data_IF_396809252456
#
_entry.id   IF_396809252456
#
_cell.length_a   1.000
_cell.length_b   1.000
_cell.length_c   1.000
_cell.angle_alpha   90.00
_cell.angle_beta   90.00
_cell.angle_gamma   90.00
#
_symmetry.space_group_name_H-M   'P 1'
#
loop_
_entity.id
_entity.type
_entity.pdbx_description
1 polymer ?
#
# COMPACT_ATOMS: atom_id res chain seq x y z
N UNK A 1 52.59 -48.36 34.23
CA UNK A 1 52.07 -49.44 34.36
C UNK A 1 50.19 -49.23 34.46
N UNK A 2 50.00 -50.62 33.35
CA UNK A 2 49.90 -51.91 34.03
C UNK A 2 48.87 -52.13 34.06
N UNK A 3 48.02 -53.73 33.74
CA UNK A 3 48.41 -54.55 32.59
C UNK A 3 47.15 -54.97 31.60
N UNK A 4 47.66 -56.02 30.93
CA UNK A 4 47.20 -56.50 30.09
C UNK A 4 46.29 -57.79 30.41
N UNK A 5 45.13 -58.71 30.04
CA UNK A 5 45.20 -59.67 29.94
C UNK A 5 43.88 -60.23 29.45
N UNK A 6 43.63 -61.55 29.24
CA UNK A 6 42.70 -61.78 27.78
C UNK A 6 41.76 -62.77 27.94
N UNK A 7 40.90 -63.38 27.02
CA UNK A 7 40.62 -64.50 26.85
C UNK A 7 38.66 -64.51 26.92
N UNK A 8 38.41 -65.42 25.90
CA UNK A 8 37.72 -65.98 25.76
C UNK A 8 36.88 -66.37 24.41
N UNK A 9 37.27 -67.03 23.11
CA UNK A 9 36.60 -67.31 22.18
C UNK A 9 35.85 -68.35 22.42
N UNK A 10 34.44 -68.10 22.52
CA UNK A 10 33.33 -69.20 22.21
C UNK A 10 32.62 -69.02 20.42
N UNK A 11 32.91 -69.95 19.97
CA UNK A 11 32.33 -70.19 18.67
C UNK A 11 30.94 -70.46 18.64
N UNK A 12 29.70 -70.15 18.64
CA UNK A 12 27.98 -70.58 18.07
C UNK A 12 27.92 -70.34 16.81
N UNK A 13 28.14 -71.70 16.50
CA UNK A 13 26.79 -71.80 15.01
C UNK A 13 25.79 -71.53 15.31
N UNK A 14 25.04 -70.66 14.50
CA UNK A 14 23.80 -70.41 14.40
C UNK A 14 22.89 -70.78 13.01
N UNK A 15 22.30 -71.56 12.59
CA UNK A 15 22.03 -71.72 11.44
C UNK A 15 21.13 -70.49 10.40
N UNK A 16 21.43 -70.71 9.24
CA UNK A 16 20.42 -69.44 8.64
C UNK A 16 19.51 -70.22 8.14
N UNK A 17 18.24 -69.28 9.06
CA UNK A 17 16.65 -69.23 8.57
C UNK A 17 16.69 -68.25 7.16
N UNK A 18 16.41 -68.35 6.01
CA UNK A 18 16.03 -67.75 5.55
C UNK A 18 14.47 -66.98 5.82
N UNK A 19 14.49 -66.34 6.22
CA UNK A 19 12.51 -65.85 6.22
C UNK A 19 12.79 -64.42 4.96
N UNK A 20 12.31 -64.85 3.96
CA UNK A 20 11.39 -63.57 3.42
C UNK A 20 11.08 -62.49 4.26
N UNK A 21 11.19 -61.58 4.23
CA UNK A 21 10.34 -60.50 4.54
C UNK A 21 10.00 -59.79 2.73
N UNK A 22 8.67 -59.77 2.60
CA UNK A 22 8.21 -59.12 2.10
C UNK A 22 8.24 -57.49 2.00
N UNK A 23 8.31 -56.82 1.21
CA UNK A 23 8.51 -55.11 1.03
C UNK A 23 7.08 -55.21 1.41
N UNK A 24 6.46 -54.01 2.28
CA UNK A 24 5.34 -53.17 2.51
C UNK A 24 5.57 -51.89 2.04
N UNK A 25 5.81 -52.13 0.75
CA UNK A 25 5.59 -50.93 0.14
C UNK A 25 4.16 -50.16 0.04
N UNK A 26 4.32 -49.42 1.29
CA UNK A 26 3.11 -48.36 1.34
C UNK A 26 3.25 -47.26 1.24
N UNK A 27 3.72 -46.84 -0.02
CA UNK A 27 4.26 -45.03 -0.38
C UNK A 27 1.96 -45.22 -0.22
N UNK A 28 2.02 -44.05 1.35
CA UNK A 28 0.78 -43.81 1.18
C UNK A 28 1.06 -42.28 0.51
N UNK A 29 0.55 -42.27 -0.85
CA UNK A 29 0.28 -40.91 -1.31
C UNK A 29 -0.43 -39.82 -0.45
N UNK A 30 0.01 -39.31 0.13
CA UNK A 30 -0.17 -37.82 1.21
C UNK A 30 -1.15 -37.54 -0.17
N UNK A 31 -2.26 -37.30 -0.46
CA UNK A 31 -3.44 -36.62 -1.27
C UNK A 31 -3.70 -35.56 -0.81
N UNK A 32 -3.31 -33.85 -0.91
CA UNK A 32 -3.11 -33.14 -0.80
C UNK A 32 -4.60 -32.64 -0.88
N UNK A 33 -5.21 -31.97 0.28
CA UNK A 33 -6.44 -31.94 0.51
C UNK A 33 -7.16 -31.15 -0.11
N UNK A 34 -8.49 -31.17 -1.05
CA UNK A 34 -8.57 -30.15 -2.14
C UNK A 34 -9.22 -29.25 -1.30
N UNK A 35 -8.89 -28.09 -1.57
CA UNK A 35 -9.21 -26.68 -1.25
C UNK A 35 -10.37 -26.02 -1.98
N UNK A 36 -10.60 -26.50 -3.11
CA UNK A 36 -11.62 -25.68 -3.61
C UNK A 36 -12.64 -25.37 -3.45
N UNK A 37 -13.47 -26.44 -2.52
CA UNK A 37 -14.94 -25.82 -1.87
C UNK A 37 -14.73 -24.87 -1.09
N UNK A 38 -13.44 -24.80 0.26
CA UNK A 38 -13.45 -23.69 1.21
C UNK A 38 -13.40 -22.41 0.26
N UNK A 39 -12.56 -22.43 -0.69
CA UNK A 39 -12.12 -21.10 -1.45
C UNK A 39 -13.52 -20.76 -2.62
N UNK A 40 -13.96 -21.40 -2.60
CA UNK A 40 -15.38 -21.33 -3.65
C UNK A 40 -16.68 -20.75 -2.37
N UNK A 41 -16.85 -21.38 -1.32
CA UNK A 41 -17.44 -20.79 -0.37
C UNK A 41 -17.45 -19.25 -0.19
N UNK A 42 -15.84 -18.90 0.02
CA UNK A 42 -15.36 -17.56 0.81
C UNK A 42 -15.21 -16.77 -0.54
N UNK A 43 -15.22 -17.18 -1.67
CA UNK A 43 -15.71 -16.63 -3.16
C UNK A 43 -16.88 -15.90 -3.17
N UNK A 44 -18.14 -17.09 -2.78
CA UNK A 44 -19.84 -16.67 -2.71
C UNK A 44 -19.48 -15.33 -1.49
N UNK A 45 -19.16 -15.76 -0.91
CA UNK A 45 -19.08 -15.23 0.58
C UNK A 45 -18.40 -13.35 0.26
N UNK A 46 -17.10 -13.39 -0.42
CA UNK A 46 -16.50 -12.40 -0.55
C UNK A 46 -17.33 -11.41 -2.01
N UNK A 47 -18.26 -12.11 -2.57
CA UNK A 47 -19.67 -11.50 -3.74
C UNK A 47 -20.45 -10.99 -3.41
N UNK A 48 -20.96 -11.33 -1.89
CA UNK A 48 -21.97 -10.83 -0.62
C UNK A 48 -21.51 -9.86 0.13
N UNK A 49 -20.26 -10.01 -0.04
CA UNK A 49 -19.71 -8.59 1.30
C UNK A 49 -19.37 -6.98 0.31
N UNK A 50 -19.22 -7.41 -0.92
CA UNK A 50 -18.59 -6.68 -1.69
C UNK A 50 -20.43 -5.67 -1.75
N UNK A 51 -21.20 -6.70 -1.94
CA UNK A 51 -22.51 -5.66 -2.32
C UNK A 51 -22.68 -5.23 -1.44
N UNK A 52 -22.95 -5.98 -0.08
CA UNK A 52 -23.44 -5.56 1.05
C UNK A 52 -22.45 -4.10 2.01
N UNK A 53 -21.61 -4.12 1.94
CA UNK A 53 -20.64 -3.49 2.30
C UNK A 53 -19.61 -2.62 1.44
N UNK A 54 -19.17 -3.00 0.20
CA UNK A 54 -18.60 -1.84 -0.59
C UNK A 54 -19.22 -0.45 -0.95
N UNK A 55 -18.56 0.85 0.03
CA UNK A 55 -19.31 1.67 -0.41
C UNK A 55 -19.49 2.56 -1.42
N UNK A 56 -18.80 1.64 -2.74
CA UNK A 56 -18.72 1.89 -4.38
C UNK A 56 -19.40 1.40 -5.34
N UNK A 57 -20.03 0.31 -4.73
CA UNK A 57 -20.84 -0.64 -5.62
C UNK A 57 -21.29 -0.35 -6.45
N UNK A 58 -22.25 0.86 -6.01
CA UNK A 58 -23.24 0.87 -7.65
C UNK A 58 -22.05 1.22 -8.56
N UNK A 59 -21.21 1.93 -8.47
CA UNK A 59 -20.17 1.92 -9.14
C UNK A 59 -19.71 1.27 -9.92
N UNK A 60 -19.54 0.14 -9.52
CA UNK A 60 -19.05 -1.09 -9.77
C UNK A 60 -19.59 -2.09 -9.91
N UNK A 61 -21.12 -1.93 -9.89
CA UNK A 61 -21.95 -3.41 -10.20
C UNK A 61 -21.70 -4.39 -11.10
N UNK A 62 -21.59 -3.61 -12.53
CA UNK A 62 -21.53 -4.44 -13.84
C UNK A 62 -20.79 -5.38 -13.72
N UNK A 63 -19.50 -5.02 -13.62
CA UNK A 63 -18.38 -5.83 -13.43
C UNK A 63 -18.06 -6.19 -12.42
N UNK A 64 -18.70 -6.08 -10.86
CA UNK A 64 -18.60 -6.96 -9.88
C UNK A 64 -19.68 -8.21 -10.29
N UNK A 65 -21.15 -8.06 -10.97
CA UNK A 65 -21.62 -8.91 -11.24
C UNK A 65 -21.59 -10.23 -11.99
N UNK A 66 -20.17 -9.65 -13.19
CA UNK A 66 -19.70 -9.89 -14.30
C UNK A 66 -18.54 -10.96 -13.19
N UNK A 67 -18.09 -10.46 -12.60
CA UNK A 67 -16.56 -10.99 -11.96
C UNK A 67 -17.17 -12.46 -10.94
N UNK A 68 -18.41 -12.32 -9.73
CA UNK A 68 -19.29 -13.32 -9.77
C UNK A 68 -19.97 -14.24 -10.14
N UNK A 69 -20.27 -14.00 -11.33
CA UNK A 69 -20.73 -14.53 -12.62
C UNK A 69 -19.96 -16.35 -12.56
N UNK A 70 -20.33 -17.58 -12.69
CA UNK A 70 -20.22 -18.38 -12.86
C UNK A 70 -18.39 -19.04 -11.96
N UNK A 71 -18.60 -19.03 -10.61
CA UNK A 71 -17.02 -18.79 -9.70
C UNK A 71 -17.40 -20.34 -9.79
N UNK A 72 -18.26 -21.75 -9.83
CA UNK A 72 -17.40 -22.85 -9.49
C UNK A 72 -16.64 -23.26 -11.16
N UNK A 73 -16.90 -22.59 -12.45
CA UNK A 73 -15.85 -22.66 -13.28
C UNK A 73 -14.45 -22.00 -13.01
N UNK A 74 -14.28 -20.80 -12.51
CA UNK A 74 -13.19 -19.94 -12.42
C UNK A 74 -12.82 -20.75 -10.89
N UNK A 75 -13.05 -20.61 -10.11
CA UNK A 75 -12.56 -21.46 -8.88
C UNK A 75 -12.50 -22.73 -9.48
N UNK A 76 -10.34 -22.53 -10.10
CA UNK A 76 -10.17 -24.26 -10.50
C UNK A 76 -9.78 -25.19 -9.73
N UNK A 77 -9.06 -26.36 -9.51
CA UNK A 77 -8.30 -27.01 -8.40
C UNK A 77 -7.49 -25.78 -7.88
N UNK A 78 -7.57 -25.77 -6.30
CA UNK A 78 -6.24 -24.95 -5.35
C UNK A 78 -6.01 -26.27 -4.33
N UNK A 79 -4.94 -26.14 -4.45
CA UNK A 79 -3.91 -27.27 -3.27
C UNK A 79 -3.34 -26.67 -2.49
N UNK A 80 -2.87 -25.67 -2.45
CA UNK A 80 -2.50 -24.63 -1.31
C UNK A 80 -3.23 -23.21 -0.61
N UNK A 81 -2.68 -22.56 0.67
CA UNK A 81 -3.52 -21.68 0.51
C UNK A 81 -3.23 -20.25 0.08
N UNK A 82 -1.70 -20.60 -0.35
CA UNK A 82 -0.88 -19.52 -2.29
C UNK A 82 -2.04 -19.36 -2.99
N UNK A 83 -2.32 -20.65 -3.52
CA UNK A 83 -3.39 -20.38 -4.44
C UNK A 83 -4.75 -20.33 -4.44
N UNK A 84 -5.32 -20.88 -3.29
CA UNK A 84 -6.50 -20.01 -2.74
C UNK A 84 -6.55 -18.21 -2.69
N UNK A 85 -5.22 -17.41 -2.02
CA UNK A 85 -5.41 -16.29 -2.20
C UNK A 85 -5.29 -15.63 -3.19
N UNK A 86 -4.24 -16.36 -4.29
CA UNK A 86 -4.58 -15.67 -5.64
C UNK A 86 -6.37 -15.37 -6.24
N UNK A 87 -6.70 -17.05 -6.18
CA UNK A 87 -7.83 -17.14 -6.44
C UNK A 87 -9.19 -15.98 -6.24
N UNK A 88 -8.76 -15.42 -4.63
CA UNK A 88 -9.75 -14.65 -4.25
C UNK A 88 -9.12 -12.83 -4.24
N UNK A 89 -7.52 -12.92 -4.85
CA UNK A 89 -6.92 -11.65 -4.65
C UNK A 89 -7.62 -11.04 -6.29
N UNK A 90 -7.37 -12.17 -7.63
CA UNK A 90 -7.93 -11.81 -8.69
C UNK A 90 -9.49 -11.80 -8.59
N UNK A 91 -10.41 -12.19 -7.94
CA UNK A 91 -12.10 -11.71 -7.85
C UNK A 91 -11.52 -10.37 -7.05
N UNK A 92 -11.23 -10.42 -6.37
CA UNK A 92 -10.63 -8.50 -5.78
C UNK A 92 -10.49 -7.64 -6.99
N UNK A 93 -9.38 -7.76 -7.42
CA UNK A 93 -9.12 -7.54 -8.54
C UNK A 93 -10.28 -6.62 -9.61
N UNK A 94 -11.31 -7.51 -9.60
CA UNK A 94 -12.66 -6.80 -10.54
C UNK A 94 -12.66 -5.70 -9.75
N UNK A 95 -13.20 -4.78 -8.96
CA UNK A 95 -13.00 -3.87 -8.00
C UNK A 95 -12.30 -2.36 -8.98
N UNK A 96 -11.24 -2.90 -9.29
CA UNK A 96 -9.92 -1.98 -9.57
C UNK A 96 -10.01 -0.38 -8.82
N UNK A 97 -9.88 -1.07 -7.24
CA UNK A 97 -9.90 -0.44 -6.22
C UNK A 97 -8.47 -0.74 -5.63
N UNK A 98 -7.18 0.70 -5.41
CA UNK A 98 -6.30 0.46 -4.63
C UNK A 98 -5.88 0.00 -3.14
N UNK A 99 -7.58 0.82 -2.78
CA UNK A 99 -8.15 0.50 -1.20
C UNK A 99 -8.51 -0.43 -1.02
N UNK A 100 -9.11 -1.53 -1.78
CA UNK A 100 -9.27 -3.06 -1.45
C UNK A 100 -8.46 -3.69 -1.40
N UNK A 101 -8.31 -4.86 -0.59
CA UNK A 101 -7.12 -5.94 -0.36
C UNK A 101 -7.01 -6.34 0.67
N UNK A 102 -6.51 -7.94 0.16
CA UNK A 102 -6.44 -8.79 1.61
C UNK A 102 -5.63 -8.78 2.32
N UNK A 103 -5.30 -8.10 3.19
CA UNK A 103 -4.97 -7.72 4.16
C UNK A 103 -3.99 -6.79 3.63
N UNK A 104 -2.90 -6.16 4.56
CA UNK A 104 -1.76 -5.21 4.06
C UNK A 104 -0.46 -5.88 3.65
N UNK A 105 -0.86 -6.49 2.33
CA UNK A 105 0.23 -7.19 2.01
C UNK A 105 0.58 -8.50 2.70
N UNK A 106 0.22 -9.26 3.19
CA UNK A 106 0.63 -10.08 4.09
C UNK A 106 1.86 -11.06 3.29
N UNK A 107 2.32 -11.51 4.24
CA UNK A 107 3.60 -12.25 3.78
C UNK A 107 3.50 -13.50 2.91
N UNK A 108 1.98 -14.03 3.03
CA UNK A 108 1.17 -14.87 2.35
C UNK A 108 1.01 -14.46 0.87
N UNK A 109 0.74 -13.46 0.90
CA UNK A 109 -0.03 -12.36 -0.49
C UNK A 109 1.45 -11.59 -1.30
N UNK A 110 1.95 -12.27 -2.08
CA UNK A 110 2.87 -12.40 -3.78
C UNK A 110 2.55 -10.79 -4.08
N UNK A 111 1.67 -10.29 -3.58
CA UNK A 111 1.10 -8.81 -4.78
C UNK A 111 1.34 -8.15 -3.81
N UNK A 112 1.55 -6.83 -4.72
CA UNK A 112 1.86 -5.38 -4.48
C UNK A 112 0.52 -4.64 -4.85
N UNK A 113 0.58 -3.88 -3.56
CA UNK A 113 -0.81 -3.02 -4.29
C UNK A 113 -0.11 -1.39 -4.73
N UNK A 114 -1.10 -0.79 -5.77
CA UNK A 114 -0.32 0.34 -6.62
C UNK A 114 0.50 0.94 -5.61
N UNK A 115 -0.61 1.76 -4.94
CA UNK A 115 -0.10 2.82 -3.87
C UNK A 115 1.50 2.32 -3.10
N UNK A 116 1.43 1.35 -3.13
CA UNK A 116 2.82 0.87 -2.62
C UNK A 116 3.89 1.16 -3.33
N UNK A 117 3.88 0.68 -4.96
CA UNK A 117 4.75 0.13 -6.03
C UNK A 117 5.85 1.62 -5.74
N UNK A 118 6.89 0.74 -6.70
CA UNK A 118 8.29 1.53 -6.39
C UNK A 118 8.05 2.79 -7.42
N UNK A 119 6.82 2.94 -9.19
CA UNK A 119 7.04 4.09 -9.42
C UNK A 119 5.69 4.07 -10.43
N UNK A 120 5.07 5.06 -10.77
CA UNK A 120 3.75 5.13 -11.23
C UNK A 120 3.64 5.62 -12.35
N UNK A 121 2.51 5.17 -13.37
CA UNK A 121 2.24 5.56 -14.74
C UNK A 121 1.23 6.00 -14.68
N UNK A 122 1.40 7.06 -15.74
CA UNK A 122 0.43 7.71 -16.50
C UNK A 122 0.39 7.53 -18.03
N UNK A 123 -0.59 6.85 -18.40
CA UNK A 123 -0.66 6.31 -19.84
C UNK A 123 0.95 5.52 -19.96
N UNK A 124 1.81 5.67 -21.26
CA UNK A 124 2.81 5.19 -20.73
C UNK A 124 4.55 5.75 -20.18
N UNK A 125 3.88 6.90 -19.32
CA UNK A 125 4.99 7.63 -18.80
C UNK A 125 5.34 7.23 -17.66
N UNK A 126 6.74 7.22 -16.78
CA UNK A 126 6.31 7.61 -15.29
C UNK A 126 6.27 8.99 -15.02
N UNK A 127 5.42 9.24 -14.03
CA UNK A 127 4.77 10.33 -13.37
C UNK A 127 5.83 10.53 -11.67
N UNK A 128 5.87 9.28 -11.30
CA UNK A 128 6.55 9.49 -9.94
C UNK A 128 7.57 7.80 -9.62
N UNK A 129 8.63 8.25 -9.16
CA UNK A 129 9.52 7.36 -8.83
C UNK A 129 10.01 7.62 -7.34
N UNK A 130 9.55 6.09 -6.39
CA UNK A 130 9.22 6.05 -5.12
C UNK A 130 11.15 6.26 -4.91
N UNK A 131 11.38 7.56 -4.14
CA UNK A 131 12.90 7.40 -3.51
C UNK A 131 13.18 6.15 -2.74
N UNK A 132 15.23 5.49 -2.56
CA UNK A 132 15.13 4.65 -2.19
C UNK A 132 14.43 3.16 -2.77
N UNK A 133 13.58 3.19 -3.79
CA UNK A 133 13.31 1.90 -3.92
C UNK A 133 13.81 1.33 -5.30
N UNK A 134 13.62 0.03 -6.04
CA UNK A 134 14.51 -0.72 -6.82
C UNK A 134 14.37 0.02 -7.77
N UNK A 135 13.28 0.57 -8.59
CA UNK A 135 12.78 1.02 -9.70
C UNK A 135 14.11 2.44 -9.81
N UNK A 136 14.42 3.42 -7.99
CA UNK A 136 14.78 4.31 -8.41
C UNK A 136 16.63 3.97 -8.32
N UNK A 137 17.27 3.00 -7.61
CA UNK A 137 18.35 2.31 -7.89
C UNK A 137 18.73 1.77 -9.09
N UNK A 138 17.88 0.93 -9.71
CA UNK A 138 17.87 0.62 -11.28
C UNK A 138 17.99 1.81 -12.40
N UNK A 139 18.05 3.04 -12.00
CA UNK A 139 17.95 4.45 -12.78
C UNK A 139 17.03 4.45 -13.75
N UNK A 140 15.38 3.98 -13.39
CA UNK A 140 14.25 4.70 -13.38
C UNK A 140 13.94 6.14 -12.99
N UNK A 141 13.51 7.00 -14.25
CA UNK A 141 13.00 8.19 -13.57
C UNK A 141 12.11 8.86 -13.99
N UNK A 142 11.12 10.11 -13.62
CA UNK A 142 10.22 10.83 -14.02
C UNK A 142 10.46 11.27 -15.63
N UNK A 143 9.24 11.04 -15.91
CA UNK A 143 10.12 11.21 -17.83
C UNK A 143 9.93 10.07 -18.63
N UNK A 144 10.38 9.03 -18.06
CA UNK A 144 10.69 8.09 -18.71
C UNK A 144 9.31 7.25 -19.33
N UNK A 145 9.47 6.84 -20.70
CA UNK A 145 8.92 6.58 -21.51
C UNK A 145 8.89 4.70 -21.66
N UNK A 146 7.96 3.88 -20.63
CA UNK A 146 7.56 2.69 -20.65
C UNK A 146 7.33 2.04 -21.92
N UNK A 147 7.55 1.05 -22.32
CA UNK A 147 7.41 0.32 -23.55
C UNK A 147 7.06 -1.48 -23.40
N UNK A 148 7.37 -1.33 -22.16
CA UNK A 148 7.16 -3.19 -21.56
C UNK A 148 7.47 -3.39 -20.55
N UNK A 149 6.86 -4.28 -19.64
CA UNK A 149 6.83 -4.35 -18.20
C UNK A 149 6.85 -6.26 -18.01
N UNK A 150 8.03 -6.91 -17.72
CA UNK A 150 8.46 -8.35 -17.28
C UNK A 150 8.59 -8.58 -18.67
N UNK A 151 8.98 -7.74 -19.50
CA UNK A 151 9.06 -8.63 -20.93
C UNK A 151 8.08 -8.66 -22.01
N UNK A 152 6.83 -8.03 -21.30
CA UNK A 152 5.46 -8.01 -22.08
C UNK A 152 5.06 -6.28 -22.26
N UNK A 153 5.30 -6.35 -23.76
CA UNK A 153 4.52 -5.09 -23.93
C UNK A 153 3.30 -4.16 -23.17
N UNK A 154 3.22 -2.97 -23.17
CA UNK A 154 2.77 -2.45 -22.12
C UNK A 154 0.91 -2.78 -21.74
N UNK A 155 0.56 -2.82 -23.32
CA UNK A 155 -1.03 -2.82 -23.66
C UNK A 155 -1.15 -4.63 -22.85
N UNK A 156 -0.65 -5.52 -23.39
CA UNK A 156 -0.34 -7.11 -22.86
C UNK A 156 -0.40 -6.99 -21.25
N UNK A 157 0.70 -6.26 -21.06
CA UNK A 157 0.69 -6.65 -19.28
C UNK A 157 -0.38 -5.95 -18.54
N UNK A 158 -1.40 -4.68 -18.92
CA UNK A 158 -2.67 -4.41 -18.70
C UNK A 158 -3.64 -5.21 -18.30
N UNK A 159 -3.57 -5.83 -19.86
CA UNK A 159 -4.61 -6.80 -19.99
C UNK A 159 -4.79 -8.11 -18.90
N UNK A 160 -3.20 -8.27 -18.34
CA UNK A 160 -3.19 -9.48 -17.60
C UNK A 160 -4.10 -9.19 -16.45
N UNK A 161 -4.06 -8.07 -15.86
CA UNK A 161 -4.34 -7.41 -14.70
C UNK A 161 -6.01 -6.80 -14.87
N UNK A 162 -6.20 -6.84 -15.77
CA UNK A 162 -8.24 -6.59 -16.34
C UNK A 162 -8.86 -7.67 -15.74
N UNK A 163 -10.17 -8.25 -14.76
CA UNK A 163 -11.26 -8.82 -14.76
C UNK A 163 -12.00 -8.48 -14.42
N UNK A 164 -13.55 -9.09 -15.07
CA UNK A 164 -13.58 -10.17 -15.53
C UNK A 164 -12.91 -9.88 -16.99
N UNK A 165 -12.87 -10.81 -17.69
CA UNK A 165 -12.39 -11.06 -19.02
C UNK A 165 -13.57 -10.82 -19.98
N UNK A 166 -13.56 -9.86 -20.97
CA UNK A 166 -15.02 -9.97 -22.07
C UNK A 166 -15.70 -8.60 -21.86
N UNK A 167 -15.58 -8.09 -20.98
CA UNK A 167 -15.93 -6.37 -20.56
C UNK A 167 -15.48 -5.27 -21.21
N UNK A 168 -16.13 -4.52 -21.72
CA UNK A 168 -15.51 -3.13 -21.55
C UNK A 168 -14.88 -2.37 -20.44
N UNK A 169 -13.81 -1.44 -20.37
CA UNK A 169 -13.56 -1.36 -19.30
C UNK A 169 -13.01 0.82 -19.44
N UNK A 170 -13.24 1.55 -18.48
CA UNK A 170 -13.36 3.01 -18.62
C UNK A 170 -11.16 3.20 -18.74
N UNK A 171 -11.37 4.50 -19.20
CA UNK A 171 -9.68 4.81 -18.15
C UNK A 171 -9.45 4.72 -16.80
N UNK A 172 -10.17 5.10 -16.20
CA UNK A 172 -9.83 4.81 -14.80
C UNK A 172 -8.82 3.21 -14.42
N UNK A 173 -10.15 2.60 -14.65
CA UNK A 173 -9.94 1.33 -14.60
C UNK A 173 -8.51 0.08 -15.43
N UNK A 174 -8.74 0.82 -16.55
CA UNK A 174 -6.69 0.37 -17.21
C UNK A 174 -6.34 1.31 -16.65
N UNK A 175 -6.09 2.90 -16.17
CA UNK A 175 -5.22 3.38 -15.30
C UNK A 175 -4.54 2.34 -13.93
N UNK A 176 -5.97 1.88 -13.43
CA UNK A 176 -4.93 0.57 -12.52
C UNK A 176 -4.67 -0.30 -12.46
N UNK A 177 -5.23 -0.96 -13.60
CA UNK A 177 -4.53 -2.16 -13.75
C UNK A 177 -3.37 -1.91 -15.21
N UNK A 178 -2.71 -0.78 -15.27
CA UNK A 178 -1.46 -0.90 -15.82
C UNK A 178 -0.49 -0.48 -14.72
N UNK A 179 -0.92 0.17 -13.04
CA UNK A 179 -0.08 0.27 -12.20
C UNK A 179 -0.02 -0.89 -11.58
N UNK A 180 -1.29 -1.76 -11.31
CA UNK A 180 -1.07 -3.25 -10.91
C UNK A 180 -0.24 -4.02 -11.46
N UNK A 181 -0.16 -3.76 -12.52
CA UNK A 181 0.92 -4.43 -13.79
C UNK A 181 2.37 -4.03 -13.59
N UNK A 182 2.70 -3.20 -13.06
CA UNK A 182 4.08 -2.25 -12.80
C UNK A 182 4.30 -2.77 -11.68
N UNK A 183 3.41 -2.62 -10.87
CA UNK A 183 3.52 -3.20 -9.63
C UNK A 183 3.91 -4.63 -9.27
N UNK A 184 3.94 -5.13 -9.93
CA UNK A 184 3.90 -6.58 -10.23
C UNK A 184 3.77 -7.59 -8.73
N UNK A 185 4.67 -8.57 -8.25
CA UNK A 185 4.56 -9.29 -6.91
C UNK A 185 5.62 -9.33 -6.51
N UNK A 186 6.19 -9.69 -5.41
CA UNK A 186 6.96 -9.62 -4.04
C UNK A 186 8.09 -10.69 -4.89
N UNK A 187 7.01 -11.76 -4.90
CA UNK A 187 8.04 -13.68 -5.25
C UNK A 187 8.81 -13.37 -6.47
N UNK A 188 8.22 -12.30 -7.77
CA UNK A 188 8.54 -12.85 -9.05
C UNK A 188 9.77 -11.49 -9.05
N UNK A 189 10.74 -11.94 -10.33
CA UNK A 189 11.55 -11.32 -10.84
C UNK A 189 11.10 -10.01 -11.87
N UNK A 190 11.47 -8.62 -11.37
CA UNK A 190 10.37 -7.16 -11.96
C UNK A 190 11.29 -7.01 -13.10
N UNK A 191 10.92 -5.99 -13.98
CA UNK A 191 11.50 -5.47 -15.03
C UNK A 191 11.05 -4.47 -15.85
N UNK A 192 11.59 -3.35 -16.15
CA UNK A 192 10.79 -2.50 -16.75
C UNK A 192 11.44 -1.68 -18.27
N UNK A 193 10.41 -2.01 -18.91
CA UNK A 193 11.69 -1.43 -20.38
C UNK A 193 11.45 -0.33 -20.82
N UNK A 194 12.35 0.80 -20.54
CA UNK A 194 11.91 1.93 -21.05
C UNK A 194 12.75 2.53 -23.07
N UNK A 195 12.15 3.37 -23.10
CA UNK A 195 12.72 3.71 -24.82
C UNK A 195 13.34 4.68 -24.72
N UNK A 196 14.80 4.66 -24.95
CA UNK A 196 16.04 5.95 -24.49
C UNK A 196 16.00 6.36 -25.97
N UNK A 197 17.21 7.31 -26.30
CA UNK A 197 18.04 7.66 -27.65
C UNK A 197 18.93 6.82 -27.82
N UNK A 198 19.42 5.86 -27.31
CA UNK A 198 20.17 4.55 -28.02
C UNK A 198 19.67 3.65 -27.75
N UNK A 199 18.12 3.18 -27.67
CA UNK A 199 17.09 1.82 -28.26
C UNK A 199 16.35 2.09 -27.08
N UNK A 200 15.39 0.63 -26.55
CA UNK A 200 14.94 0.64 -25.37
C UNK A 200 16.57 -0.01 -24.66
N UNK A 201 16.05 0.57 -23.41
CA UNK A 201 16.67 -0.28 -22.10
C UNK A 201 16.01 -0.50 -21.07
N UNK A 202 16.51 -1.98 -20.87
CA UNK A 202 15.75 -3.13 -19.94
C UNK A 202 16.06 -2.30 -18.38
N UNK A 203 15.40 -2.34 -17.38
CA UNK A 203 16.05 -2.25 -15.50
C UNK A 203 15.40 -3.00 -14.99
N UNK A 204 16.19 -4.07 -14.75
CA UNK A 204 16.11 -4.97 -13.89
C UNK A 204 15.25 -4.30 -12.15
N UNK A 205 14.31 -4.80 -11.61
CA UNK A 205 13.85 -4.49 -10.03
C UNK A 205 14.02 -5.47 -9.67
N UNK A 206 14.87 -5.36 -8.76
CA UNK A 206 15.49 -6.51 -8.01
C UNK A 206 14.63 -5.99 -6.98
N UNK A 207 14.23 -7.24 -5.86
CA UNK A 207 13.07 -7.67 -5.01
C UNK A 207 12.86 -5.93 -4.25
N UNK A 208 11.43 -5.89 -4.32
CA UNK A 208 10.79 -4.93 -3.69
C UNK A 208 11.54 -4.80 -2.37
N UNK A 209 11.92 -3.67 -1.96
CA UNK A 209 12.31 -3.62 -0.52
C UNK A 209 12.52 -1.79 -0.44
N UNK A 210 11.83 -0.93 -0.07
CA UNK A 210 12.43 0.01 0.78
C UNK A 210 12.18 -0.09 2.20
N UNK A 211 13.62 0.05 2.40
CA UNK A 211 14.15 0.10 3.69
C UNK A 211 13.10 0.83 4.58
N UNK A 212 12.67 -0.22 5.68
CA UNK A 212 11.88 0.47 7.39
C UNK A 212 12.78 1.16 7.43
N UNK A 213 11.78 2.40 7.90
CA UNK A 213 12.17 4.05 8.44
C UNK A 213 13.07 3.39 9.76
N UNK A 214 14.20 3.93 10.08
CA UNK A 214 14.70 3.40 11.50
C UNK A 214 13.59 3.72 13.05
N UNK A 215 13.01 5.74 12.34
CA UNK A 215 12.44 6.44 13.31
C UNK A 215 11.32 6.79 12.96
N UNK A 216 10.20 6.73 13.66
CA UNK A 216 8.82 6.76 13.19
C UNK A 216 8.72 8.11 12.90
N UNK A 217 9.47 9.52 13.00
CA UNK A 217 8.99 10.72 12.81
C UNK A 217 10.69 11.39 12.64
N UNK A 218 11.06 12.25 11.86
CA UNK A 218 12.42 12.71 11.71
C UNK A 218 11.72 14.19 11.54
N UNK A 219 12.91 14.96 12.36
CA UNK A 219 12.84 16.16 12.82
C UNK A 219 13.83 17.05 12.51
N UNK A 220 13.81 18.39 12.14
CA UNK A 220 14.76 18.94 11.93
C UNK A 220 14.69 20.61 11.80
N UNK A 221 15.49 21.57 12.34
CA UNK A 221 15.42 22.84 12.56
C UNK A 221 16.49 23.27 11.20
N UNK A 222 15.24 23.64 10.15
CA UNK A 222 15.97 24.33 9.29
C UNK A 222 16.52 25.83 9.27
N UNK A 223 17.03 26.63 7.87
CA UNK A 223 17.89 28.21 8.19
C UNK A 223 16.12 28.63 8.21
N UNK A 224 16.11 29.87 8.98
CA UNK A 224 14.70 30.46 8.79
C UNK A 224 14.24 30.37 9.88
N UNK A 225 14.63 29.47 10.97
CA UNK A 225 13.67 28.72 11.66
C UNK A 225 12.62 28.03 11.44
N UNK A 226 12.53 27.44 10.06
CA UNK A 226 11.64 26.45 10.22
C UNK A 226 11.81 25.37 10.66
N UNK A 227 10.57 24.72 11.54
CA UNK A 227 10.12 23.11 11.64
C UNK A 227 9.90 22.24 10.79
N UNK A 228 11.09 21.43 10.25
CA UNK A 228 10.24 20.61 8.98
C UNK A 228 10.35 19.26 10.23
N UNK A 229 9.21 18.25 10.28
CA UNK A 229 8.92 17.44 10.30
C UNK A 229 8.83 16.32 9.54
N UNK A 230 9.05 15.13 9.25
CA UNK A 230 8.54 14.13 8.33
C UNK A 230 7.94 12.92 9.24
N UNK A 231 6.88 12.13 8.81
CA UNK A 231 6.16 10.71 8.98
C UNK A 231 6.86 9.98 8.19
N UNK A 232 7.18 8.79 8.23
CA UNK A 232 8.31 7.83 7.90
C UNK A 232 7.23 6.44 7.78
N UNK A 233 6.26 6.60 7.03
CA UNK A 233 5.09 5.86 7.28
C UNK A 233 4.83 4.86 8.08
N UNK A 234 4.44 5.85 9.28
CA UNK A 234 4.05 5.45 11.05
C UNK A 234 2.91 5.62 11.21
N UNK A 235 1.82 6.30 10.33
CA UNK A 235 0.39 7.17 10.73
C UNK A 235 -0.23 5.77 11.63
N UNK A 236 -0.04 5.01 11.19
CA UNK A 236 -0.52 3.46 11.83
C UNK A 236 0.17 2.96 12.86
N UNK A 237 1.17 3.79 13.54
CA UNK A 237 1.64 3.31 15.18
C UNK A 237 1.55 3.79 15.92
N UNK A 238 0.96 3.89 17.46
CA UNK A 238 0.57 4.44 18.22
C UNK A 238 1.54 5.11 18.83
N UNK A 239 2.50 4.73 18.86
CA UNK A 239 4.19 5.44 19.41
C UNK A 239 4.07 6.34 18.47
N UNK A 240 3.72 6.37 17.13
CA UNK A 240 4.01 8.10 16.36
C UNK A 240 3.61 8.94 16.98
N UNK A 241 2.25 8.97 18.37
CA UNK A 241 1.92 10.61 18.56
C UNK A 241 2.99 11.16 19.37
N UNK A 242 3.52 10.06 20.75
CA UNK A 242 4.49 10.52 21.43
C UNK A 242 6.28 10.77 20.20
N UNK A 243 6.34 10.47 19.58
CA UNK A 243 7.29 10.92 18.66
C UNK A 243 7.58 12.29 18.28
N UNK A 244 5.96 12.48 17.83
CA UNK A 244 5.89 13.85 17.25
C UNK A 244 5.64 14.72 18.33
N UNK A 245 4.94 14.71 19.57
CA UNK A 245 5.43 15.37 20.47
C UNK A 245 6.40 15.65 20.79
N UNK A 246 7.59 15.21 21.07
CA UNK A 246 8.98 14.90 21.30
C UNK A 246 9.71 15.99 19.93
N UNK A 247 9.38 15.41 18.82
CA UNK A 247 9.62 16.70 17.44
C UNK A 247 9.00 17.72 17.69
N UNK A 248 7.93 18.32 17.92
CA UNK A 248 7.51 19.65 18.22
C UNK A 248 8.54 20.01 19.67
N UNK A 249 8.72 19.43 20.70
CA UNK A 249 9.14 20.23 21.55
C UNK A 249 10.57 20.63 21.38
N UNK A 250 11.46 19.24 20.51
CA UNK A 250 12.57 20.02 20.27
C UNK A 250 12.55 21.03 19.29
N UNK A 251 11.66 21.33 18.29
CA UNK A 251 11.29 22.33 17.39
C UNK A 251 10.83 23.94 17.65
N UNK A 252 10.08 23.74 19.27
CA UNK A 252 9.54 24.62 19.59
C UNK A 252 10.12 26.09 19.81
N UNK A 253 10.98 26.45 19.46
CA UNK A 253 11.58 27.92 18.42
C UNK A 253 11.13 27.99 17.06
N UNK A 254 10.69 26.90 16.18
CA UNK A 254 10.06 27.37 14.86
C UNK A 254 8.68 28.72 15.46
N UNK A 255 9.07 29.30 13.66
CA UNK A 255 8.36 30.04 13.25
C UNK A 255 7.37 29.89 12.10
N UNK A 256 8.02 28.53 11.55
CA UNK A 256 6.71 27.90 10.41
C UNK A 256 7.01 26.70 10.27
N UNK A 257 6.31 25.85 9.47
CA UNK A 257 6.61 24.47 9.49
C UNK A 257 6.51 23.98 8.35
N UNK A 258 7.01 22.80 8.54
CA UNK A 258 6.71 22.29 7.19
C UNK A 258 6.57 20.76 7.73
N UNK A 259 5.11 20.26 7.67
CA UNK A 259 4.73 18.62 7.16
C UNK A 259 4.91 18.10 6.11
N UNK A 260 6.10 16.89 6.59
CA UNK A 260 6.90 16.17 5.38
C UNK A 260 5.38 14.49 5.69
N UNK A 261 4.80 14.64 4.66
CA UNK A 261 3.91 13.34 4.23
C UNK A 261 3.86 12.42 3.16
N UNK A 262 5.34 12.80 2.09
CA UNK A 262 5.36 12.11 1.07
C UNK A 262 5.78 10.67 1.43
N UNK A 263 5.66 10.40 2.22
CA UNK A 263 6.16 8.91 2.45
C UNK A 263 5.78 8.11 3.55
N UNK A 264 4.10 7.99 3.22
CA UNK A 264 3.03 7.32 4.25
C UNK A 264 2.19 6.71 3.79
N UNK A 265 2.55 5.81 2.51
CA UNK A 265 1.80 4.38 1.96
C UNK A 265 0.95 3.45 2.39
N UNK A 266 0.93 3.45 3.73
CA UNK A 266 0.66 2.49 4.43
C UNK A 266 -0.93 3.40 4.77
N UNK A 267 -0.56 4.82 5.29
CA UNK A 267 -1.77 5.52 5.80
C UNK A 267 -2.05 5.21 7.31
N UNK A 268 -2.97 5.14 8.33
CA UNK A 268 -3.19 4.88 9.53
C UNK A 268 -4.34 5.24 9.92
N UNK A 269 -4.35 6.02 11.08
CA UNK A 269 -5.54 5.58 11.88
C UNK A 269 -5.71 7.20 12.49
N UNK A 270 -6.94 7.70 13.15
CA UNK A 270 -7.29 8.97 13.29
C UNK A 270 -6.91 8.94 14.56
N UNK A 271 -6.68 8.16 15.93
CA UNK A 271 -5.89 8.46 16.71
C UNK A 271 -4.66 9.05 17.10
N UNK A 272 -3.73 8.28 15.67
CA UNK A 272 -2.55 9.22 15.44
C UNK A 272 -2.64 10.63 14.64
N UNK A 273 -3.71 10.42 13.84
CA UNK A 273 -3.37 11.69 12.95
C UNK A 273 -4.45 12.58 13.17
N UNK A 274 -5.11 12.92 14.27
CA UNK A 274 -5.87 13.57 14.84
C UNK A 274 -5.01 14.32 15.97
N UNK A 275 -3.71 13.64 16.83
CA UNK A 275 -3.45 14.64 17.68
C UNK A 275 -2.08 15.09 17.24
N UNK A 276 -1.90 15.15 15.66
CA UNK A 276 -0.61 15.52 15.04
C UNK A 276 -1.23 16.64 14.33
N UNK A 277 -2.83 16.88 13.74
CA UNK A 277 -3.42 17.77 13.41
C UNK A 277 -3.24 18.87 14.82
N UNK A 278 -3.78 18.10 15.73
CA UNK A 278 -4.01 18.90 17.02
C UNK A 278 -2.86 19.94 17.52
N UNK A 279 -1.88 19.49 17.25
CA UNK A 279 -0.05 20.66 18.01
C UNK A 279 -0.72 21.96 16.98
N UNK A 280 -1.64 21.97 15.66
CA UNK A 280 -1.76 23.20 14.72
C UNK A 280 -3.02 23.73 15.29
N UNK A 281 -3.72 23.53 15.99
CA UNK A 281 -5.29 23.61 16.32
C UNK A 281 -5.16 24.82 17.31
N UNK A 282 -6.61 25.65 17.40
CA UNK A 282 -6.56 26.93 18.44
C UNK A 282 -7.88 25.65 19.47
N UNK A 283 -8.81 25.68 18.52
CA UNK A 283 -10.00 24.87 18.71
C UNK A 283 -10.41 23.60 18.44
N UNK A 284 -11.49 22.85 19.00
CA UNK A 284 -11.69 21.23 18.18
C UNK A 284 -12.56 21.94 16.59
N UNK A 285 -11.89 21.40 15.48
CA UNK A 285 -12.33 21.81 14.24
C UNK A 285 -12.29 20.57 13.72
N UNK A 286 -13.34 20.77 12.63
CA UNK A 286 -13.82 19.37 11.70
C UNK A 286 -12.61 19.98 10.57
N UNK A 287 -12.18 18.38 10.27
CA UNK A 287 -11.18 18.17 9.39
C UNK A 287 -11.60 17.64 7.95
N UNK A 288 -12.41 16.75 8.26
CA UNK A 288 -12.82 15.51 7.30
C UNK A 288 -14.43 14.85 7.23
N UNK A 289 -15.18 15.21 6.18
CA UNK A 289 -16.25 14.42 6.20
C UNK A 289 -16.47 12.80 6.14
N UNK A 290 -17.34 12.29 6.85
CA UNK A 290 -17.53 10.94 6.53
C UNK A 290 -19.39 10.84 6.00
N UNK A 291 -19.18 9.82 5.10
CA UNK A 291 -20.32 9.37 4.16
C UNK A 291 -20.93 8.37 4.17
N UNK A 292 -21.16 7.39 5.59
CA UNK A 292 -21.86 6.31 5.26
C UNK A 292 -22.84 5.97 4.90
N UNK A 293 -22.88 4.64 4.10
CA UNK A 293 -23.84 4.22 2.93
C UNK A 293 -25.11 4.24 3.41
N UNK A 294 -25.81 4.39 4.85
CA UNK A 294 -27.05 3.92 5.35
C UNK A 294 -27.42 5.16 6.53
N UNK A 295 -26.24 5.87 6.65
CA UNK A 295 -26.34 6.61 7.92
C UNK A 295 -26.18 8.12 7.41
N UNK A 296 -26.43 9.28 8.27
CA UNK A 296 -26.14 10.68 7.87
C UNK A 296 -24.81 11.00 7.59
N UNK A 297 -24.26 11.64 7.17
CA UNK A 297 -23.05 12.37 6.57
C UNK A 297 -22.52 13.14 7.84
N UNK A 298 -21.39 12.97 8.64
CA UNK A 298 -21.02 13.86 9.33
C UNK A 298 -19.51 13.97 9.42
N UNK A 299 -19.10 15.24 10.33
CA UNK A 299 -17.63 15.91 10.01
C UNK A 299 -16.56 15.18 11.51
N UNK A 300 -15.65 14.59 11.10
CA UNK A 300 -14.62 14.29 12.14
C UNK A 300 -13.83 15.51 12.28
N UNK A 301 -13.12 15.21 13.81
CA UNK A 301 -13.21 16.52 14.47
C UNK A 301 -11.59 16.24 15.12
N UNK A 302 -10.60 17.22 15.03
CA UNK A 302 -9.27 17.17 15.78
C UNK A 302 -9.70 18.18 16.73
N UNK A 303 -9.06 17.96 17.87
CA UNK A 303 -9.06 18.74 19.42
C UNK A 303 -7.57 19.08 18.89
N UNK A 304 -7.66 20.73 19.91
CA UNK A 304 -6.10 20.77 20.15
C UNK A 304 -5.28 19.75 20.92
N UNK A 305 -4.07 19.28 20.62
CA UNK A 305 -3.15 18.30 21.42
C UNK A 305 -2.14 19.15 21.72
N UNK A 306 -1.05 18.68 22.90
CA UNK A 306 0.20 19.09 23.95
C UNK A 306 0.15 19.99 24.23
N UNK A 307 0.91 20.36 25.11
CA UNK A 307 1.22 21.67 26.05
C UNK A 307 1.25 22.93 25.16
N UNK A 308 1.20 23.30 24.22
CA UNK A 308 1.68 24.42 23.32
C UNK A 308 0.89 24.59 21.86
N UNK A 309 0.40 25.46 21.36
CA UNK A 309 -0.11 25.10 20.17
C UNK A 309 1.39 26.00 18.98
N UNK A 310 1.40 25.34 18.02
CA UNK A 310 2.91 25.87 16.68
C UNK A 310 1.80 26.91 16.13
N UNK A 311 2.28 27.69 16.51
CA UNK A 311 2.24 29.04 15.86
C UNK A 311 2.87 29.60 14.63
N UNK A 312 2.54 30.49 14.02
CA UNK A 312 3.28 30.64 11.82
C UNK A 312 2.37 29.78 10.99
N UNK A 313 3.20 29.74 9.75
CA UNK A 313 2.45 29.51 8.37
C UNK A 313 3.13 28.12 8.80
N UNK A 314 1.92 27.19 8.16
CA UNK A 314 2.23 25.55 7.93
C UNK A 314 2.07 25.19 6.54
N UNK A 315 3.35 24.50 6.17
CA UNK A 315 3.49 23.89 4.53
C UNK A 315 3.16 22.21 4.66
N UNK A 316 1.87 21.60 4.15
CA UNK A 316 1.59 20.04 4.31
C UNK A 316 2.41 19.76 2.45
N UNK A 317 3.41 19.02 2.65
CA UNK A 317 3.90 18.45 1.22
C UNK A 317 3.51 17.26 1.80
N UNK A 318 3.02 16.41 0.01
CA UNK A 318 2.35 15.74 -0.44
C UNK A 318 2.98 14.67 -1.58
N UNK A 319 2.49 13.49 -2.14
CA UNK A 319 3.09 13.13 -3.19
C UNK A 319 2.58 11.83 -3.47
N UNK A 320 2.56 10.96 -4.45
CA UNK A 320 2.21 10.11 -5.14
C UNK A 320 1.75 8.86 -3.73
N UNK A 321 3.07 8.67 -2.85
CA UNK A 321 2.76 7.74 -1.68
C UNK A 321 2.49 8.48 -0.58
N UNK A 322 1.48 9.35 -0.40
CA UNK A 322 0.94 9.82 0.60
C UNK A 322 -0.85 8.78 0.26
N UNK A 323 -0.46 8.04 1.45
CA UNK A 323 -2.04 7.32 1.17
C UNK A 323 -3.10 7.60 2.17
N UNK A 324 -4.51 6.78 1.94
CA UNK A 324 -4.81 6.57 3.26
C UNK A 324 -5.70 7.79 3.86
N UNK A 325 -4.76 7.60 5.35
CA UNK A 325 -5.19 8.73 6.09
C UNK A 325 -3.91 9.24 5.77
N UNK A 326 -3.11 9.73 5.47
CA UNK A 326 -2.16 10.27 4.82
C UNK A 326 -2.90 11.43 4.13
N UNK A 327 -3.43 10.94 3.02
CA UNK A 327 -4.71 11.41 2.31
C UNK A 327 -5.70 12.37 3.18
N UNK A 328 -6.20 11.73 4.61
CA UNK A 328 -7.28 12.45 5.37
C UNK A 328 -6.32 13.61 5.93
N UNK A 329 -4.91 13.28 6.41
CA UNK A 329 -4.47 14.53 6.94
C UNK A 329 -4.32 15.38 6.22
N UNK A 330 -3.64 15.49 4.94
CA UNK A 330 -3.43 16.46 4.22
C UNK A 330 -4.67 17.63 3.94
N UNK A 331 -5.89 16.79 3.46
CA UNK A 331 -7.28 17.38 3.64
C UNK A 331 -7.75 18.40 4.46
N UNK A 332 -7.21 17.51 5.99
CA UNK A 332 -7.46 18.26 7.33
C UNK A 332 -6.83 19.42 7.43
N UNK A 333 -5.61 19.74 6.74
CA UNK A 333 -4.54 21.00 7.14
C UNK A 333 -5.06 21.95 6.10
N UNK A 334 -5.85 21.41 5.34
CA UNK A 334 -6.40 22.33 4.32
C UNK A 334 -7.68 22.80 4.56
N UNK A 335 -8.51 21.91 4.91
CA UNK A 335 -10.02 22.09 5.18
C UNK A 335 -9.55 23.23 6.76
N UNK A 336 -9.09 22.56 7.75
CA UNK A 336 -9.06 23.36 9.02
C UNK A 336 -8.74 24.94 8.77
N UNK A 337 -8.14 25.06 7.37
CA UNK A 337 -6.98 26.20 7.33
C UNK A 337 -6.63 26.75 7.90
N UNK A 338 -5.26 25.35 8.21
CA UNK A 338 -3.92 25.42 8.59
C UNK A 338 -2.91 25.29 8.24
N UNK A 339 -2.88 24.94 7.15
CA UNK A 339 -2.00 24.49 6.47
C UNK A 339 -2.29 24.75 4.83
N UNK A 340 -1.23 25.28 4.01
CA UNK A 340 -0.95 25.09 2.60
C UNK A 340 -0.66 24.05 2.17
N UNK A 341 -1.32 23.14 1.33
CA UNK A 341 -0.79 22.10 0.78
C UNK A 341 -0.03 21.83 -0.46
N UNK A 342 1.24 21.45 -0.85
CA UNK A 342 2.24 21.64 -1.65
C UNK A 342 2.59 19.89 -2.20
N UNK A 343 2.46 19.57 -3.56
CA UNK A 343 2.85 18.54 -4.33
C UNK A 343 2.28 18.03 -5.17
N UNK A 344 2.61 16.94 -5.76
CA UNK A 344 1.59 15.85 -7.03
C UNK A 344 0.57 15.42 -6.42
N UNK A 345 0.05 14.81 -6.91
CA UNK A 345 -1.44 13.74 -6.39
C UNK A 345 -0.76 12.63 -5.37
N UNK A 346 -1.36 12.65 -4.83
CA UNK A 346 -1.29 11.58 -3.60
C UNK A 346 -2.34 10.11 -4.76
N UNK A 347 -2.10 8.99 -3.67
CA UNK A 347 -1.96 7.69 -4.02
C UNK A 347 -3.94 7.65 -4.23
N UNK A 348 -4.48 8.50 -4.43
CA UNK A 348 -6.02 8.47 -4.47
C UNK A 348 -6.99 7.35 -3.70
N UNK A 349 -6.67 7.10 -2.48
CA UNK A 349 -7.16 6.20 -1.93
C UNK A 349 -8.55 5.93 -1.80
N UNK A 350 -9.52 5.55 -2.36
CA UNK A 350 -11.43 5.95 -2.27
C UNK A 350 -11.71 5.53 -0.85
N UNK A 351 -12.68 5.97 0.15
CA UNK A 351 -13.28 6.11 1.14
C UNK A 351 -12.33 5.55 1.95
N UNK A 352 -12.91 4.98 3.15
CA UNK A 352 -12.12 4.46 4.54
C UNK A 352 -12.52 2.75 4.65
N UNK A 353 -11.65 2.01 5.10
CA UNK A 353 -11.80 0.74 5.09
C UNK A 353 -11.99 -0.04 6.29
N UNK A 354 -13.00 -0.95 6.23
CA UNK A 354 -13.15 -2.22 7.18
C UNK A 354 -12.37 -2.90 7.23
N UNK A 355 -12.39 -4.07 7.96
CA UNK A 355 -11.99 -4.85 7.97
C UNK A 355 -12.84 -6.13 8.58
N UNK A 356 -12.38 -7.23 7.35
CA UNK A 356 -13.73 -8.20 7.57
C UNK A 356 -12.92 -9.85 7.55
N UNK A 357 -13.55 -10.73 7.44
CA UNK A 357 -12.68 -11.97 7.87
C UNK A 357 -13.41 -13.10 7.01
N UNK A 358 -12.59 -13.79 6.13
CA UNK A 358 -13.67 -15.00 5.01
C UNK A 358 -13.58 -15.96 6.27
N UNK A 359 -14.64 -16.97 6.11
CA UNK A 359 -15.24 -17.70 7.04
C UNK A 359 -15.02 -19.19 7.21
N UNK A 360 -14.18 -19.40 5.80
CA UNK A 360 -13.71 -20.40 5.64
C UNK A 360 -11.77 -20.65 5.59
N UNK A 361 -11.54 -19.95 5.11
CA UNK A 361 -9.85 -19.69 4.71
C UNK A 361 -9.32 -18.65 5.73
N UNK A 362 -10.26 -17.91 6.44
CA UNK A 362 -10.11 -17.16 7.72
C UNK A 362 -9.16 -15.93 7.07
N UNK A 363 -9.34 -15.51 5.78
CA UNK A 363 -8.40 -14.20 5.18
C UNK A 363 -8.71 -13.10 5.78
N UNK A 364 -7.85 -11.92 6.47
CA UNK A 364 -8.33 -10.63 6.35
C UNK A 364 -8.48 -9.95 5.11
N UNK A 365 -9.92 -9.47 4.87
CA UNK A 365 -9.97 -8.71 3.78
C UNK A 365 -10.51 -7.16 4.21
N UNK A 366 -9.45 -6.11 3.72
CA UNK A 366 -9.97 -4.56 3.85
C UNK A 366 -10.96 -4.10 2.78
N UNK A 367 -12.27 -3.80 3.15
CA UNK A 367 -12.76 -3.24 1.87
C UNK A 367 -12.74 -1.48 2.18
N UNK A 368 -13.24 -0.79 1.29
CA UNK A 368 -13.77 0.33 1.69
C UNK A 368 -15.41 0.50 1.84
N UNK A 369 -15.69 0.64 2.97
CA UNK A 369 -16.90 0.96 3.73
C UNK A 369 -18.05 1.63 3.53
N UNK A 370 -17.21 3.02 3.94
CA UNK A 370 -17.49 4.73 3.61
C UNK A 370 -16.81 5.29 2.41
N UNK A 371 -17.61 6.28 2.42
CA UNK A 371 -17.06 7.55 1.57
C UNK A 371 -16.25 8.33 2.35
N UNK A 372 -15.32 8.78 1.81
CA UNK A 372 -14.78 10.21 2.52
C UNK A 372 -14.36 11.36 1.90
N UNK A 373 -14.62 12.97 2.16
CA UNK A 373 -13.97 13.87 1.66
C UNK A 373 -13.73 15.14 2.06
N UNK A 374 -13.52 16.12 1.43
CA UNK A 374 -13.25 17.36 2.23
C UNK A 374 -14.00 18.10 2.86
N UNK A 375 -14.12 18.94 3.88
CA UNK A 375 -14.97 19.18 4.63
C UNK A 375 -15.97 20.37 3.47
N UNK A 376 -15.45 20.80 2.35
CA UNK A 376 -16.48 21.30 1.67
C UNK A 376 -16.91 20.67 0.47
N UNK A 377 -16.89 19.51 0.31
CA UNK A 377 -17.57 18.00 0.26
C UNK A 377 -16.59 17.67 -1.37
N UNK A 378 -15.44 17.89 -1.83
CA UNK A 378 -15.06 17.25 -2.39
C UNK A 378 -14.31 15.75 -2.34
N UNK A 379 -14.87 14.71 -3.10
CA UNK A 379 -14.20 12.94 -2.58
C UNK A 379 -12.57 13.55 -2.25
N UNK A 380 -12.55 12.66 -1.25
CA UNK A 380 -10.70 12.72 -1.08
C UNK A 380 -9.97 11.76 -2.27
N UNK A 381 -10.33 11.08 -2.83
CA UNK A 381 -9.74 10.51 -3.74
C UNK A 381 -9.75 11.45 -5.07
N UNK A 382 -11.20 12.38 -4.96
CA UNK A 382 -10.72 13.58 -6.41
C UNK A 382 -9.55 14.60 -5.86
N UNK A 383 -9.48 15.00 -4.83
CA UNK A 383 -9.52 16.31 -3.90
C UNK A 383 -7.37 16.55 -4.96
N UNK A 384 -7.06 17.61 -5.13
CA UNK A 384 -5.81 17.50 -5.69
C UNK A 384 -4.92 18.57 -5.13
N UNK A 385 -3.68 18.80 -4.27
CA UNK A 385 -3.41 19.72 -3.73
C UNK A 385 -2.85 21.12 -4.33
N UNK A 386 -3.75 22.22 -3.71
CA UNK A 386 -3.66 23.67 -4.23
C UNK A 386 -2.90 24.01 -4.68
N UNK A 387 -1.20 23.80 -4.48
CA UNK A 387 -0.06 24.01 -4.56
C UNK A 387 0.44 22.68 -5.61
N UNK A 388 0.03 22.59 -6.77
CA UNK A 388 1.20 21.64 -7.52
C UNK A 388 2.63 22.27 -8.11
N UNK A 389 2.98 21.02 -7.58
CA UNK A 389 4.42 20.53 -7.71
C UNK A 389 4.51 19.35 -8.21
N UNK A 390 5.60 19.42 -9.92
CA UNK A 390 6.03 17.91 -10.01
C UNK A 390 6.88 17.06 -9.15
N UNK A 391 6.35 15.71 -9.35
CA UNK A 391 7.21 14.97 -8.55
C UNK A 391 8.46 14.95 -9.31
N UNK A 392 9.77 14.63 -8.25
CA UNK A 392 11.09 14.52 -8.39
C UNK A 392 11.54 13.52 -8.75
N UNK A 393 12.73 13.56 -9.63
CA UNK A 393 13.41 12.13 -9.97
C UNK A 393 13.65 11.80 -8.50
N UNK A 394 13.90 11.77 -7.84
CA UNK A 394 14.27 10.90 -6.38
C UNK A 394 16.01 11.64 -6.25
N UNK A 395 16.67 11.63 -7.25
CA UNK A 395 18.21 11.67 -7.44
C UNK A 395 18.20 13.73 -7.54
N UNK A 396 17.25 14.01 -7.97
CA UNK A 396 17.76 15.43 -8.35
C UNK A 396 16.75 16.79 -6.87
N UNK A 397 16.76 17.77 -7.54
CA UNK A 397 16.16 18.66 -6.25
C UNK A 397 15.17 18.53 -5.78
N UNK A 398 14.89 18.47 -4.56
CA UNK A 398 13.58 18.22 -3.78
C UNK A 398 12.47 20.05 -4.18
N UNK A 399 12.24 19.70 -5.69
CA UNK A 399 11.12 20.41 -5.85
C UNK A 399 9.87 21.27 -4.81
N UNK A 400 9.71 19.94 -4.24
CA UNK A 400 8.31 20.54 -3.16
C UNK A 400 8.87 21.49 -2.27
N UNK A 401 10.10 20.81 -1.66
CA UNK A 401 10.57 21.52 -0.19
C UNK A 401 11.39 23.21 -0.51
N UNK A 402 11.85 22.64 -1.90
CA UNK A 402 11.78 24.14 -2.49
C UNK A 402 10.64 25.30 -2.39
N UNK A 403 9.76 24.99 -3.24
CA UNK A 403 8.60 25.57 -3.57
C UNK A 403 8.04 25.91 -2.08
N UNK A 404 8.18 25.02 -0.88
CA UNK A 404 7.75 25.27 0.07
C UNK A 404 8.70 26.65 0.75
N UNK A 405 9.70 26.31 0.95
CA UNK A 405 10.57 27.16 1.37
C UNK A 405 10.78 28.40 0.97
N UNK A 406 10.67 28.45 -0.54
CA UNK A 406 10.08 30.22 -1.39
C UNK A 406 8.65 30.53 -0.90
N UNK A 407 8.16 29.57 -0.48
CA UNK A 407 6.57 30.36 0.22
C UNK A 407 6.62 30.45 1.77
N UNK A 408 7.22 30.06 2.59
CA UNK A 408 7.64 30.34 3.93
C UNK A 408 8.57 31.73 3.95
N UNK A 409 9.29 31.82 2.66
CA UNK A 409 10.63 33.20 2.81
C UNK A 409 9.51 34.18 2.07
N UNK A 410 8.71 34.17 1.30
CA UNK A 410 7.56 35.57 1.29
C UNK A 410 7.04 36.28 2.20
N UNK A 411 6.35 34.86 3.60
CA UNK A 411 5.60 35.51 4.37
C UNK A 411 6.50 35.94 5.80
N UNK A 412 8.02 35.94 5.43
CA UNK A 412 8.82 35.93 6.67
C UNK A 412 9.75 37.70 6.67
N UNK A 413 9.43 38.28 5.59
CA UNK A 413 9.98 39.95 5.28
C UNK A 413 8.63 40.27 6.13
#
# INVERSE_FOLDING_TARGET
MGRLSPGLLLAGLFLAGCAQTAPLSHTATLTQPDMRPDTLADAEELCALVRTDYAFYESRRNIWEAACADLPEKVGPVMNQAEQLQVLETLLDALHDPHASFGTNSGISPRLVPSGADYWLTGNQVVAVRQGSAAAQAGLKVGDRVIAINGRPLDEAMETRLQPKGVAYDAAQKAWALNAAAAGYRNEPRSVTVARMGGPDTLSLENYSVAEPQELVTADMLPGRIGYIRLNNSLGEDATVAAFDAAMDQLKGARAWILDLRDTPGGGNTDVAEPILGHFLGETTGYQRVLPMDEPAWVKQASPHGGWKAEGTVVVLVGRWTGSMGEGLAIGFDGARRGDVFGSDMARLAGGVEEYTLSHTGFPIRLPAYSLAHVYGTPRHEWTPPHQVTADNGDGPDLALQAALAWLGEFSM
#
